data_IF_213711247583
#
_entry.id   IF_213711247583
#
_cell.length_a   1.000
_cell.length_b   1.000
_cell.length_c   1.000
_cell.angle_alpha   90.00
_cell.angle_beta   90.00
_cell.angle_gamma   90.00
#
_symmetry.space_group_name_H-M   'P 1'
#
loop_
_entity.id
_entity.type
_entity.pdbx_description
1 polymer ?
#
# COMPACT_ATOMS: atom_id res chain seq x y z
N UNK A 1 -20.52 -59.50 31.24
CA UNK A 1 -20.96 -58.46 30.31
C UNK A 1 -20.09 -57.16 31.38
N UNK A 2 -19.95 -57.24 32.35
CA UNK A 2 -19.53 -55.86 33.27
C UNK A 2 -18.11 -55.18 32.95
N UNK A 3 -16.95 -56.16 32.25
CA UNK A 3 -15.96 -56.12 32.23
C UNK A 3 -15.43 -55.23 30.56
N UNK A 4 -16.25 -55.89 29.60
CA UNK A 4 -16.20 -54.69 28.71
C UNK A 4 -17.15 -53.26 28.33
N UNK A 5 -17.70 -53.35 29.48
CA UNK A 5 -18.80 -52.02 29.66
C UNK A 5 -17.77 -50.99 30.33
N UNK A 6 -16.67 -51.43 31.18
CA UNK A 6 -15.55 -50.47 31.74
C UNK A 6 -14.24 -50.50 30.94
N UNK A 7 -13.58 -51.09 29.56
CA UNK A 7 -12.74 -51.14 28.88
C UNK A 7 -13.35 -50.06 27.63
N UNK A 8 -14.49 -49.99 27.66
CA UNK A 8 -15.19 -49.21 26.62
C UNK A 8 -14.96 -47.59 27.04
N UNK A 9 -15.73 -47.34 28.55
CA UNK A 9 -15.75 -46.05 28.85
C UNK A 9 -14.21 -45.70 29.43
N UNK A 10 -13.36 -46.38 29.32
CA UNK A 10 -12.19 -46.08 30.10
C UNK A 10 -11.22 -45.73 28.09
N UNK A 11 -11.63 -45.93 26.92
CA UNK A 11 -11.27 -45.82 25.98
C UNK A 11 -12.03 -44.38 25.35
N UNK A 12 -13.31 -44.40 25.82
CA UNK A 12 -13.36 -43.08 25.56
C UNK A 12 -13.32 -42.14 26.33
N UNK A 13 -13.13 -42.25 27.39
CA UNK A 13 -12.18 -40.95 28.39
C UNK A 13 -11.05 -40.38 27.63
N UNK A 14 -10.10 -41.92 27.63
CA UNK A 14 -8.94 -41.32 27.05
C UNK A 14 -9.26 -40.93 25.72
N UNK A 15 -9.94 -40.66 24.90
CA UNK A 15 -10.18 -40.04 23.92
C UNK A 15 -10.78 -38.56 24.08
N UNK A 16 -11.19 -38.69 24.74
CA UNK A 16 -12.09 -37.03 25.08
C UNK A 16 -10.87 -36.42 25.96
N UNK A 17 -10.08 -37.21 26.06
CA UNK A 17 -9.03 -36.37 26.99
C UNK A 17 -7.65 -36.11 25.54
N UNK A 18 -7.66 -36.74 24.96
CA UNK A 18 -7.01 -36.63 23.39
C UNK A 18 -7.45 -35.33 22.79
N UNK A 19 -8.35 -35.21 22.31
CA UNK A 19 -9.41 -33.86 21.50
C UNK A 19 -9.49 -32.75 22.61
N UNK A 20 -9.01 -32.28 23.90
CA UNK A 20 -9.05 -30.99 24.41
C UNK A 20 -7.11 -30.68 24.03
N UNK A 21 -7.11 -30.78 22.98
CA UNK A 21 -6.27 -29.47 21.99
C UNK A 21 -6.92 -28.83 21.58
N UNK A 22 -6.84 -27.64 22.32
CA UNK A 22 -7.27 -26.31 22.53
C UNK A 22 -7.39 -25.89 20.47
N UNK A 23 -8.54 -26.14 20.21
CA UNK A 23 -8.22 -25.59 18.74
C UNK A 23 -7.42 -23.78 18.56
N UNK A 24 -6.41 -23.71 18.61
CA UNK A 24 -5.24 -22.93 18.54
C UNK A 24 -6.53 -22.40 17.09
N UNK A 25 -6.94 -21.01 17.43
CA UNK A 25 -7.77 -20.21 16.89
C UNK A 25 -6.24 -19.91 15.63
N UNK A 26 -6.56 -20.19 14.02
CA UNK A 26 -5.63 -19.91 12.85
C UNK A 26 -5.06 -18.41 13.58
N UNK A 27 -4.27 -18.37 14.57
CA UNK A 27 -3.75 -16.97 14.56
C UNK A 27 -2.35 -16.63 13.70
N UNK A 28 -3.26 -15.98 12.29
CA UNK A 28 -1.92 -15.09 11.74
C UNK A 28 -0.65 -14.71 12.63
N UNK A 29 0.04 -14.25 11.56
CA UNK A 29 1.08 -13.62 12.46
C UNK A 29 1.01 -12.16 12.55
N UNK A 30 1.10 -11.89 14.02
CA UNK A 30 1.12 -10.74 14.47
C UNK A 30 1.86 -9.48 13.92
N UNK A 31 1.70 -9.51 12.34
CA UNK A 31 2.40 -8.14 12.06
C UNK A 31 1.49 -6.96 12.26
N UNK A 32 2.54 -5.84 12.24
CA UNK A 32 2.42 -4.27 12.03
C UNK A 32 2.77 -3.53 10.76
N UNK A 33 2.47 -2.51 10.62
CA UNK A 33 2.86 -1.40 9.59
C UNK A 33 2.74 -0.23 10.06
N UNK A 34 3.68 0.50 9.73
CA UNK A 34 3.70 1.69 10.01
C UNK A 34 3.97 2.61 9.01
N UNK A 35 3.11 3.30 7.92
CA UNK A 35 3.58 3.97 6.91
C UNK A 35 3.48 5.38 6.65
N UNK A 36 4.33 6.15 6.41
CA UNK A 36 4.20 7.69 6.79
C UNK A 36 4.95 8.36 6.10
N UNK A 37 4.27 9.11 5.18
CA UNK A 37 5.03 10.42 4.48
C UNK A 37 5.05 11.39 5.04
N UNK A 38 5.85 12.18 5.13
CA UNK A 38 6.29 13.63 6.07
C UNK A 38 6.36 14.78 5.32
N UNK A 39 6.58 14.64 3.55
CA UNK A 39 6.37 15.79 3.23
C UNK A 39 4.94 16.31 2.73
N UNK A 40 4.97 17.38 2.61
CA UNK A 40 3.85 18.36 2.46
C UNK A 40 4.20 18.74 0.62
N UNK A 41 2.82 19.44 0.11
CA UNK A 41 2.55 20.12 -0.90
C UNK A 41 2.92 19.19 -2.09
N UNK A 42 2.10 19.91 -3.31
CA UNK A 42 1.80 19.07 -4.53
C UNK A 42 3.10 19.07 -5.13
N UNK A 43 4.26 19.54 -4.86
CA UNK A 43 5.48 18.64 -5.94
C UNK A 43 6.72 17.25 -5.10
N UNK A 44 5.73 17.27 -3.89
CA UNK A 44 6.03 16.36 -3.20
C UNK A 44 4.80 15.17 -3.20
N UNK A 45 4.16 14.91 -4.36
CA UNK A 45 2.69 14.06 -4.87
C UNK A 45 3.78 12.81 -4.41
N UNK A 46 4.92 12.73 -4.95
CA UNK A 46 5.43 10.93 -4.66
C UNK A 46 5.62 10.86 -3.31
N UNK A 47 5.76 11.47 -2.84
CA UNK A 47 5.80 10.99 -1.58
C UNK A 47 4.67 10.31 0.02
N UNK A 48 3.78 10.72 -1.09
CA UNK A 48 2.27 10.08 -0.95
C UNK A 48 1.82 8.97 -1.24
N UNK A 49 2.30 8.62 -3.25
CA UNK A 49 1.98 7.76 -3.43
C UNK A 49 3.25 6.25 -3.47
N UNK A 50 4.24 6.92 -2.48
CA UNK A 50 5.24 5.96 -2.06
C UNK A 50 4.66 4.99 -1.22
N UNK A 51 4.53 5.84 0.32
CA UNK A 51 3.53 5.36 0.97
C UNK A 51 2.25 4.60 0.88
N UNK A 52 1.08 4.76 -0.04
CA UNK A 52 0.50 4.22 -0.94
C UNK A 52 0.69 2.83 -1.58
N UNK A 53 1.75 2.86 -2.24
CA UNK A 53 2.48 1.93 -2.68
C UNK A 53 2.64 1.22 -1.99
N UNK A 54 3.56 1.08 -0.74
CA UNK A 54 3.65 0.28 0.68
C UNK A 54 2.44 -0.61 1.02
N UNK A 55 1.24 0.62 1.18
CA UNK A 55 0.28 0.17 1.97
C UNK A 55 -0.25 -0.65 0.84
N UNK A 56 -0.37 -0.60 -0.31
CA UNK A 56 -0.69 -1.68 -1.63
C UNK A 56 -0.42 -2.75 -1.48
N UNK A 57 1.11 -2.83 -1.41
CA UNK A 57 1.78 -3.77 -1.13
C UNK A 57 1.85 -5.13 0.36
N UNK A 58 1.49 -4.32 1.23
CA UNK A 58 0.89 -5.07 2.50
C UNK A 58 -0.38 -5.38 2.79
N UNK A 59 -1.28 -4.62 2.01
CA UNK A 59 -2.84 -5.08 2.08
C UNK A 59 -3.12 -6.27 1.36
N UNK A 60 -2.40 -6.41 0.35
CA UNK A 60 -2.44 -7.47 -0.41
C UNK A 60 -1.94 -8.85 -0.11
N UNK A 61 -0.40 -8.64 0.75
CA UNK A 61 0.37 -10.02 1.47
C UNK A 61 -0.74 -10.41 2.88
N UNK A 62 -2.34 -9.52 3.32
CA UNK A 62 -3.14 -9.53 4.34
C UNK A 62 -2.89 -9.02 5.29
N UNK A 63 -1.80 -8.22 5.67
CA UNK A 63 -2.16 -7.43 6.85
C UNK A 63 -3.05 -6.47 6.83
N UNK A 64 -4.41 -6.65 7.94
CA UNK A 64 -5.90 -6.03 7.92
C UNK A 64 -5.11 -4.68 8.59
N UNK A 65 -6.13 -3.62 8.03
CA UNK A 65 -6.57 -1.93 7.98
C UNK A 65 -5.93 -1.63 9.72
N UNK A 66 -6.59 -2.46 10.50
CA UNK A 66 -5.92 -2.19 12.20
C UNK A 66 -5.05 -2.70 12.20
N UNK A 67 -4.02 -3.13 11.66
CA UNK A 67 -2.60 -3.33 11.87
C UNK A 67 -1.79 -2.70 11.23
N UNK A 68 -2.35 -1.50 10.14
CA UNK A 68 -1.41 -0.58 9.47
C UNK A 68 -2.13 0.62 9.86
N UNK A 69 -0.72 1.34 10.45
CA UNK A 69 -0.88 3.20 10.66
C UNK A 69 -0.37 3.95 9.47
N UNK A 70 -1.27 4.71 9.07
CA UNK A 70 -1.29 5.14 7.78
C UNK A 70 -1.35 6.82 7.84
N UNK A 71 -0.19 7.56 7.54
CA UNK A 71 0.53 8.32 8.00
C UNK A 71 0.50 9.36 6.64
N UNK A 72 -0.46 10.32 5.84
CA UNK A 72 -0.54 11.63 5.17
C UNK A 72 -0.27 12.44 5.52
N UNK A 73 0.71 13.03 4.82
CA UNK A 73 0.94 14.88 5.94
C UNK A 73 0.53 15.92 4.31
N UNK A 74 -0.44 14.99 3.25
CA UNK A 74 -0.80 16.02 2.28
C UNK A 74 -1.76 15.23 1.62
N UNK A 75 -2.96 15.68 1.02
CA UNK A 75 -3.87 14.92 0.81
C UNK A 75 -3.97 15.31 -1.43
N UNK A 76 -3.08 14.58 -1.67
CA UNK A 76 -3.07 14.63 -3.05
C UNK A 76 -4.14 14.24 -3.90
N UNK A 77 -5.13 13.00 -3.21
CA UNK A 77 -6.21 12.64 -3.87
C UNK A 77 -7.36 13.73 -3.96
N UNK A 78 -7.38 14.66 -2.99
CA UNK A 78 -8.14 15.78 -3.01
C UNK A 78 -7.87 16.88 -3.42
N UNK A 79 -6.61 17.41 -3.77
CA UNK A 79 -5.87 18.42 -4.29
C UNK A 79 -6.80 19.19 -5.39
N UNK A 80 -6.74 20.30 -5.37
CA UNK A 80 -7.14 21.06 -6.21
C UNK A 80 -6.38 20.94 -8.00
N UNK A 81 -5.03 20.91 -7.79
CA UNK A 81 -3.99 20.51 -8.78
C UNK A 81 -4.36 19.11 -9.89
N UNK A 82 -4.99 17.98 -8.63
CA UNK A 82 -5.00 17.03 -9.17
C UNK A 82 -6.03 16.94 -10.50
N UNK A 83 -5.90 16.33 -11.85
CA UNK A 83 -6.81 16.41 -12.73
C UNK A 83 -8.05 15.14 -12.92
N UNK A 84 -7.19 14.11 -11.76
CA UNK A 84 -7.84 12.87 -11.45
C UNK A 84 -8.14 13.04 -10.24
N UNK A 85 -9.47 13.83 -9.42
CA UNK A 85 -9.86 13.94 -8.16
C UNK A 85 -10.24 12.61 -7.62
N UNK A 86 -9.83 11.88 -6.33
CA UNK A 86 -9.77 10.74 -5.61
C UNK A 86 -8.96 9.91 -5.96
N UNK A 87 -8.16 10.51 -6.89
CA UNK A 87 -7.29 8.98 -7.39
C UNK A 87 -5.66 9.09 -6.65
N UNK A 88 -5.24 8.71 -7.25
CA UNK A 88 -3.69 8.63 -6.83
C UNK A 88 -2.93 7.53 -7.85
N UNK A 89 -1.82 7.63 -8.67
CA UNK A 89 -1.11 7.29 -9.27
C UNK A 89 0.16 6.96 -8.80
N UNK A 90 1.46 5.96 -9.28
CA UNK A 90 2.84 5.97 -8.58
C UNK A 90 3.31 5.98 -10.66
N UNK A 91 2.73 6.00 -11.64
CA UNK A 91 3.10 5.87 -12.80
C UNK A 91 2.24 6.58 -13.80
N UNK A 92 3.12 7.25 -15.40
CA UNK A 92 2.58 8.36 -15.53
C UNK A 92 1.32 7.65 -16.58
N UNK A 93 1.28 6.42 -16.42
CA UNK A 93 -0.18 5.36 -17.42
C UNK A 93 -1.12 5.33 -16.37
N UNK A 94 -0.93 5.75 -15.22
CA UNK A 94 -2.40 5.18 -14.03
C UNK A 94 -2.38 3.82 -14.50
N UNK A 95 -2.18 2.56 -14.08
CA UNK A 95 -1.88 1.51 -14.14
C UNK A 95 -2.83 1.17 -12.78
N UNK A 96 -2.66 2.06 -11.44
CA UNK A 96 -3.35 1.45 -10.48
C UNK A 96 -3.39 2.64 -9.80
N UNK A 97 -4.59 2.78 -9.69
CA UNK A 97 -5.12 3.51 -8.20
C UNK A 97 -4.72 3.19 -6.89
N UNK A 98 -4.02 4.13 -6.57
CA UNK A 98 -3.35 3.70 -5.24
C UNK A 98 -4.38 4.08 -3.88
N UNK A 99 -5.12 5.03 -4.52
CA UNK A 99 -6.38 5.56 -3.17
C UNK A 99 -7.84 5.19 -3.44
N UNK A 100 -8.07 4.03 -3.75
CA UNK A 100 -9.66 3.37 -3.46
C UNK A 100 -9.88 3.96 -2.04
N UNK A 101 -11.43 3.45 -1.86
CA UNK A 101 -12.35 4.03 -0.98
C UNK A 101 -11.98 3.27 0.16
N UNK A 102 -11.52 1.92 0.15
CA UNK A 102 -11.25 0.65 1.07
C UNK A 102 -9.61 1.65 2.07
N UNK A 103 -9.18 2.89 1.56
CA UNK A 103 -7.56 3.36 1.94
C UNK A 103 -8.13 4.11 3.32
N UNK A 104 -7.99 3.50 4.36
CA UNK A 104 -7.84 4.21 5.69
C UNK A 104 -6.63 4.71 5.99
N UNK A 105 -6.87 6.63 6.37
CA UNK A 105 -5.68 7.18 6.66
C UNK A 105 -6.35 7.57 7.84
N UNK A 106 -5.04 7.02 9.06
CA UNK A 106 -5.04 7.23 10.46
C UNK A 106 -5.03 9.14 10.60
N UNK A 107 -3.58 9.06 10.32
CA UNK A 107 -3.10 10.78 10.30
C UNK A 107 -3.04 11.66 9.27
N UNK A 108 -3.68 12.45 8.84
CA UNK A 108 -3.80 13.70 7.61
C UNK A 108 -3.14 14.94 8.14
N UNK A 109 -2.47 14.63 7.19
CA UNK A 109 -2.30 16.76 7.50
C UNK A 109 -1.51 17.26 8.04
N UNK A 110 -1.80 17.95 8.97
CA UNK A 110 -1.37 18.55 10.21
C UNK A 110 -1.34 17.86 11.36
N UNK A 111 -1.85 16.42 11.48
CA UNK A 111 -1.44 15.17 12.08
C UNK A 111 -0.46 14.58 12.02
N UNK A 112 0.28 14.56 10.92
CA UNK A 112 1.40 14.13 10.99
C UNK A 112 2.59 15.17 11.47
N UNK A 113 2.56 15.04 12.06
CA UNK A 113 3.75 15.72 12.98
C UNK A 113 4.86 14.86 13.66
N UNK A 114 6.12 15.73 14.03
CA UNK A 114 7.24 14.49 14.80
C UNK A 114 6.32 14.06 16.02
N UNK A 115 5.90 15.02 16.92
CA UNK A 115 4.99 14.55 18.62
C UNK A 115 4.33 13.36 17.95
N UNK A 116 3.18 13.45 17.40
CA UNK A 116 2.45 12.44 17.17
C UNK A 116 2.96 11.01 16.93
N UNK A 117 4.42 11.06 15.66
CA UNK A 117 4.74 9.93 15.36
C UNK A 117 5.49 9.41 16.63
N UNK A 118 5.99 9.94 17.29
CA UNK A 118 7.01 9.70 18.66
C UNK A 118 5.81 9.33 19.60
N UNK A 119 4.25 9.98 19.79
CA UNK A 119 3.48 9.62 20.60
C UNK A 119 3.27 8.17 20.35
N UNK A 120 2.90 7.81 18.86
CA UNK A 120 2.82 6.15 18.55
C UNK A 120 3.56 5.46 18.37
N UNK A 121 4.80 5.33 18.40
CA UNK A 121 5.92 4.93 18.53
C UNK A 121 6.16 4.48 20.33
N UNK A 122 6.09 5.26 21.39
CA UNK A 122 6.64 5.21 22.89
C UNK A 122 4.75 4.50 23.42
N UNK A 123 3.60 4.92 23.07
CA UNK A 123 2.72 4.11 23.39
C UNK A 123 2.10 5.39 24.15
N UNK A 124 2.11 6.53 23.90
CA UNK A 124 1.86 7.01 25.16
C UNK A 124 0.81 8.24 24.97
N UNK A 125 -0.80 7.53 24.81
CA UNK A 125 -1.95 7.77 24.47
C UNK A 125 -2.63 8.67 25.42
N UNK A 126 -3.26 9.79 25.42
CA UNK A 126 -4.58 9.85 26.19
C UNK A 126 -5.74 8.96 26.01
N UNK A 127 -6.49 8.65 26.96
CA UNK A 127 -7.24 7.93 27.22
C UNK A 127 -8.62 8.16 25.77
N UNK A 128 -8.68 8.88 25.41
CA UNK A 128 -9.63 9.91 24.21
C UNK A 128 -9.02 9.06 22.43
N UNK A 129 -7.64 9.03 22.32
CA UNK A 129 -6.90 8.79 21.61
C UNK A 129 -7.56 7.61 20.76
N UNK A 130 -8.32 7.62 19.28
CA UNK A 130 -8.97 6.51 18.89
C UNK A 130 -8.21 5.36 18.96
N UNK A 131 -8.86 3.83 18.68
CA UNK A 131 -7.92 3.39 18.42
C UNK A 131 -6.80 2.76 17.08
N UNK A 132 -8.06 3.28 16.27
CA UNK A 132 -6.97 3.53 14.66
C UNK A 132 -5.80 4.16 14.56
N UNK A 133 -5.34 5.40 15.39
CA UNK A 133 -4.41 5.84 16.04
C UNK A 133 -3.26 5.62 17.27
N UNK A 134 -3.43 3.82 17.42
CA UNK A 134 -3.01 3.61 18.48
C UNK A 134 -1.94 2.45 18.12
N UNK A 135 -0.86 2.34 18.05
CA UNK A 135 0.28 1.05 17.89
C UNK A 135 0.15 -0.11 18.76
N UNK A 136 -1.51 -0.86 18.70
CA UNK A 136 -1.86 -1.71 19.81
C UNK A 136 -0.92 -2.67 19.68
N UNK A 137 0.63 -2.95 19.35
CA UNK A 137 1.69 -4.20 19.58
C UNK A 137 2.09 -4.40 20.55
N UNK A 138 2.62 -5.83 21.01
CA UNK A 138 3.23 -6.59 22.15
C UNK A 138 4.85 -7.27 22.07
N UNK A 139 4.95 -8.04 22.77
CA UNK A 139 6.16 -8.82 22.83
C UNK A 139 6.38 -10.12 21.46
N UNK A 140 5.34 -10.43 20.71
CA UNK A 140 5.49 -11.27 19.59
C UNK A 140 5.64 -10.68 18.64
N UNK A 141 4.82 -9.27 18.89
CA UNK A 141 4.87 -8.24 17.52
C UNK A 141 5.67 -8.19 16.71
N UNK A 142 5.86 -8.15 15.24
CA UNK A 142 7.04 -7.94 13.98
C UNK A 142 6.26 -6.40 13.15
N UNK A 143 7.12 -5.49 13.45
CA UNK A 143 6.60 -4.53 13.08
C UNK A 143 7.62 -3.81 11.49
N UNK A 144 6.73 -3.62 11.08
CA UNK A 144 7.25 -2.50 10.00
C UNK A 144 7.15 -1.53 10.13
N UNK A 145 8.48 -0.31 9.83
CA UNK A 145 8.19 1.10 9.78
C UNK A 145 8.57 1.21 8.66
N UNK A 146 8.03 2.23 7.80
CA UNK A 146 7.89 2.66 6.31
C UNK A 146 7.99 4.05 6.42
N UNK A 147 9.17 5.03 6.33
CA UNK A 147 9.15 6.46 6.13
C UNK A 147 9.77 6.81 4.75
N UNK A 148 9.36 7.75 4.56
CA UNK A 148 9.29 8.35 2.39
C UNK A 148 8.91 10.09 3.18
N UNK A 149 10.15 10.74 2.87
CA UNK A 149 9.86 12.41 2.44
C UNK A 149 11.58 12.81 2.40
N UNK A 150 11.71 14.30 2.86
CA UNK A 150 12.79 14.72 2.69
C UNK A 150 13.71 14.89 3.88
N UNK A 151 14.83 14.76 3.80
CA UNK A 151 15.98 14.22 4.91
C UNK A 151 17.07 15.11 4.90
N UNK A 152 17.97 15.49 5.72
CA UNK A 152 19.80 15.72 5.84
C UNK A 152 20.27 14.61 6.50
N UNK A 153 21.57 14.85 6.75
CA UNK A 153 22.10 14.31 7.77
C UNK A 153 21.90 14.24 9.28
N UNK A 154 21.19 12.71 9.57
CA UNK A 154 20.96 12.45 11.00
C UNK A 154 19.14 13.34 11.10
N UNK A 155 18.72 13.69 10.53
CA UNK A 155 17.67 13.69 10.64
C UNK A 155 16.27 13.74 9.25
N UNK A 156 15.63 13.65 9.24
CA UNK A 156 13.90 14.10 8.68
C UNK A 156 12.60 15.08 8.66
N UNK A 157 12.65 16.00 7.90
CA UNK A 157 11.64 16.90 8.06
C UNK A 157 10.10 16.22 8.17
N UNK A 158 9.41 16.54 9.06
CA UNK A 158 7.78 16.84 8.75
C UNK A 158 7.48 18.36 8.57
N UNK A 159 6.55 18.00 7.63
CA UNK A 159 5.96 19.01 7.42
C UNK A 159 6.40 20.20 6.70
N UNK A 160 7.97 19.94 5.88
CA UNK A 160 8.96 20.48 5.43
C UNK A 160 9.56 21.75 6.07
N UNK A 161 8.99 21.78 7.76
CA UNK A 161 9.60 23.08 8.81
C UNK A 161 10.04 22.22 9.91
N UNK A 162 9.32 21.15 10.41
CA UNK A 162 10.05 20.72 11.39
C UNK A 162 10.72 19.79 11.14
N UNK A 163 11.83 18.66 12.03
CA UNK A 163 12.88 18.21 12.14
C UNK A 163 13.02 17.10 13.15
N UNK A 164 12.62 16.08 13.20
CA UNK A 164 12.99 14.60 13.85
C UNK A 164 14.19 14.08 13.48
N UNK A 165 15.33 14.45 14.71
CA UNK A 165 16.47 13.81 14.19
C UNK A 165 16.77 11.96 14.72
N UNK A 166 17.68 11.53 13.65
CA UNK A 166 17.82 9.98 14.06
C UNK A 166 18.27 9.25 15.80
N UNK A 167 18.50 10.30 16.73
CA UNK A 167 18.48 9.91 18.23
C UNK A 167 17.05 10.38 18.52
N UNK A 168 15.94 11.22 18.35
CA UNK A 168 14.43 11.20 18.98
C UNK A 168 14.07 9.69 18.26
N UNK A 169 14.53 9.10 16.78
CA UNK A 169 13.96 8.04 16.70
C UNK A 169 14.32 6.93 17.50
N UNK A 170 15.56 6.70 18.03
CA UNK A 170 16.57 5.74 18.32
C UNK A 170 16.42 5.41 20.13
N UNK A 171 15.69 6.75 20.35
CA UNK A 171 14.68 6.89 21.47
C UNK A 171 13.64 6.23 22.03
N UNK A 172 13.15 6.70 20.64
CA UNK A 172 11.15 5.76 20.69
C UNK A 172 11.20 4.58 20.40
N UNK A 173 12.36 4.23 19.66
CA UNK A 173 12.48 2.35 19.76
C UNK A 173 12.66 1.98 20.76
N UNK A 174 13.94 2.42 21.84
CA UNK A 174 14.80 2.15 22.94
C UNK A 174 13.22 1.57 23.90
N UNK A 175 12.03 2.60 23.88
CA UNK A 175 11.12 2.77 24.76
C UNK A 175 10.17 1.51 24.41
N UNK A 176 9.74 1.36 22.95
CA UNK A 176 9.37 0.17 22.26
C UNK A 176 9.93 -1.01 22.60
N UNK A 177 10.95 -1.34 22.43
CA UNK A 177 11.63 -2.49 22.95
C UNK A 177 11.45 -2.79 24.63
N UNK A 178 11.98 -1.57 25.59
CA UNK A 178 11.93 -1.88 26.97
C UNK A 178 10.26 -2.10 27.28
N UNK A 179 9.57 -1.74 26.92
CA UNK A 179 8.23 -1.79 27.16
C UNK A 179 7.37 -3.27 26.19
N UNK A 180 8.62 -4.09 25.43
CA UNK A 180 8.39 -5.38 25.45
C UNK A 180 6.82 -5.46 23.96
N UNK A 181 7.07 -3.92 22.78
CA UNK A 181 6.29 -3.76 22.12
C UNK A 181 6.53 -3.92 20.69
N UNK A 182 7.73 -5.20 20.21
CA UNK A 182 7.93 -5.63 19.25
C UNK A 182 8.96 -6.75 19.40
N UNK A 183 9.11 -7.88 18.99
CA UNK A 183 9.54 -9.20 18.42
C UNK A 183 10.83 -8.78 18.15
N UNK A 184 10.62 -8.09 16.78
CA UNK A 184 11.28 -7.77 14.92
C UNK A 184 11.09 -6.58 14.53
N UNK A 185 11.67 -5.49 14.50
CA UNK A 185 11.23 -4.27 13.84
C UNK A 185 12.21 -4.58 12.47
N UNK A 186 11.30 -4.56 11.53
CA UNK A 186 12.01 -3.75 10.28
C UNK A 186 12.02 -2.29 10.07
N UNK A 187 13.06 -1.45 9.50
CA UNK A 187 13.02 0.17 9.23
C UNK A 187 13.49 0.26 8.08
N UNK A 188 12.57 0.28 7.09
CA UNK A 188 12.66 1.15 5.62
C UNK A 188 12.38 2.24 5.51
N UNK A 189 13.45 3.52 4.93
CA UNK A 189 13.58 4.22 4.66
C UNK A 189 14.22 5.29 2.87
N UNK A 190 12.79 5.75 2.63
CA UNK A 190 13.16 6.39 1.09
C UNK A 190 13.87 7.74 1.30
N UNK A 191 14.53 8.27 1.77
CA UNK A 191 15.22 9.56 1.42
C UNK A 191 16.38 10.01 1.14
N UNK A 192 16.69 11.09 1.44
CA UNK A 192 18.74 11.67 1.13
C UNK A 192 18.64 11.17 2.74
N UNK A 193 20.40 10.74 2.72
CA UNK A 193 21.18 10.52 3.41
C UNK A 193 20.51 9.73 4.51
N UNK A 194 19.42 8.63 3.84
CA UNK A 194 18.69 7.70 4.97
C UNK A 194 19.93 6.72 5.93
N UNK A 195 20.76 6.66 5.45
CA UNK A 195 21.41 5.63 6.48
C UNK A 195 21.73 5.97 7.82
N UNK A 196 21.73 7.16 7.97
CA UNK A 196 22.23 8.21 8.74
C UNK A 196 21.44 8.42 9.83
N UNK A 197 19.65 8.02 9.05
CA UNK A 197 18.89 8.33 9.99
C UNK A 197 18.81 6.84 11.08
N UNK A 198 18.83 5.71 11.03
CA UNK A 198 19.37 4.19 11.62
C UNK A 198 20.56 4.10 12.08
N UNK A 199 21.85 4.84 11.39
CA UNK A 199 23.28 4.98 12.51
C UNK A 199 23.08 4.85 13.98
N UNK A 200 22.18 6.06 14.16
CA UNK A 200 22.36 6.33 15.81
C UNK A 200 20.84 5.00 16.69
N UNK A 201 20.42 4.01 15.73
CA UNK A 201 20.04 2.97 16.46
C UNK A 201 20.53 2.42 17.23
N UNK A 202 20.27 1.67 18.77
CA UNK A 202 21.00 0.98 19.56
C UNK A 202 20.14 -0.25 20.06
N UNK A 203 18.61 -0.29 19.99
CA UNK A 203 18.09 -1.20 20.32
C UNK A 203 17.72 -2.71 19.40
N UNK A 204 17.94 -4.02 20.04
CA UNK A 204 17.88 -5.15 19.50
C UNK A 204 16.77 -5.41 18.72
N UNK A 205 17.02 -6.29 18.23
CA UNK A 205 15.92 -6.90 16.96
C UNK A 205 15.55 -6.35 16.26
N UNK A 206 16.23 -5.45 15.42
CA UNK A 206 15.98 -4.18 14.29
C UNK A 206 17.18 -4.61 12.88
N UNK A 207 16.45 -4.56 11.77
CA UNK A 207 16.64 -4.99 10.79
C UNK A 207 16.80 -3.21 9.75
N UNK A 208 17.90 -2.29 9.41
CA UNK A 208 17.17 -1.44 8.52
C UNK A 208 17.66 -1.69 7.50
N UNK A 209 17.16 -0.97 6.59
CA UNK A 209 17.14 -0.71 4.65
C UNK A 209 17.40 0.58 4.77
N UNK A 210 17.52 1.27 4.09
CA UNK A 210 17.69 2.87 3.26
C UNK A 210 18.16 2.79 1.64
N UNK A 211 17.27 3.64 1.35
CA UNK A 211 17.13 4.03 0.35
C UNK A 211 18.66 4.89 -0.65
N UNK A 212 19.66 5.60 0.45
CA UNK A 212 20.67 6.28 0.06
C UNK A 212 21.72 5.93 1.17
N UNK A 213 23.03 5.85 0.76
CA UNK A 213 23.79 6.30 2.37
C UNK A 213 24.26 7.41 2.61
N UNK A 214 25.37 7.32 3.57
CA UNK A 214 24.98 8.78 4.10
C UNK A 214 25.55 9.75 3.91
N UNK A 215 26.34 10.31 2.82
CA UNK A 215 26.75 11.47 1.84
C UNK A 215 25.96 11.31 0.51
N UNK A 216 24.61 10.70 0.28
CA UNK A 216 23.93 10.38 -0.73
C UNK A 216 22.68 10.92 -0.87
N UNK A 217 22.25 11.68 -2.24
CA UNK A 217 20.37 11.94 -2.50
C UNK A 217 19.50 10.86 -2.89
N UNK A 218 18.36 10.89 -2.30
CA UNK A 218 17.77 9.39 -2.85
C UNK A 218 16.77 10.34 -4.10
N UNK A 219 16.62 9.40 -4.87
CA UNK A 219 16.14 10.59 -6.16
C UNK A 219 15.00 9.94 -6.61
N UNK A 220 13.62 10.65 -7.51
CA UNK A 220 12.24 10.55 -8.21
C UNK A 220 12.42 9.92 -9.53
N UNK A 221 11.40 9.47 -9.43
CA UNK A 221 11.10 8.03 -10.76
C UNK A 221 9.93 8.52 -11.45
N UNK A 222 9.54 8.50 -12.35
CA UNK A 222 8.85 8.45 -13.64
C UNK A 222 8.08 9.89 -13.18
N UNK A 223 8.32 11.18 -14.78
CA UNK A 223 7.28 12.30 -14.66
C UNK A 223 6.23 12.22 -14.93
N UNK A 224 5.27 12.64 -14.26
CA UNK A 224 3.50 12.93 -15.13
C UNK A 224 3.87 14.37 -15.41
N UNK A 225 3.29 14.33 -16.82
CA UNK A 225 3.56 15.62 -17.74
C UNK A 225 1.86 16.08 -17.52
N UNK A 226 0.80 15.47 -17.36
CA UNK A 226 -1.06 16.15 -16.92
C UNK A 226 -0.46 16.87 -15.45
N UNK A 227 0.13 15.60 -14.14
CA UNK A 227 0.53 16.56 -12.90
C UNK A 227 1.59 17.75 -12.39
N UNK A 228 2.69 17.27 -13.43
CA UNK A 228 3.92 18.36 -13.58
C UNK A 228 4.72 18.03 -11.78
N UNK A 229 4.35 17.02 -12.08
CA UNK A 229 5.84 16.04 -11.02
C UNK A 229 6.06 15.07 -11.39
N UNK A 230 7.31 14.38 -10.48
CA UNK A 230 7.38 13.14 -10.23
C UNK A 230 6.12 12.22 -9.60
N UNK A 231 5.79 11.29 -9.47
CA UNK A 231 5.07 10.34 -9.18
C UNK A 231 5.18 9.37 -8.09
N UNK A 232 6.56 8.89 -7.84
CA UNK A 232 7.03 7.83 -7.28
C UNK A 232 8.48 8.04 -6.95
N UNK A 233 9.35 7.51 -6.27
CA UNK A 233 10.91 7.48 -6.02
C UNK A 233 11.32 5.95 -6.35
N UNK A 234 12.62 6.28 -6.61
CA UNK A 234 13.48 4.83 -7.06
C UNK A 234 13.56 3.92 -6.24
N UNK A 235 13.48 3.91 -5.10
CA UNK A 235 13.30 3.03 -4.22
C UNK A 235 12.20 2.08 -4.04
N UNK A 236 11.05 3.18 -3.48
CA UNK A 236 10.02 2.95 -3.48
C UNK A 236 9.53 1.59 -4.68
N UNK A 237 9.82 2.52 -5.93
CA UNK A 237 8.97 2.05 -7.55
C UNK A 237 9.59 0.28 -7.24
N UNK A 238 11.04 0.20 -7.39
CA UNK A 238 11.38 -0.80 -7.29
C UNK A 238 11.51 -1.79 -6.66
N UNK A 239 11.43 -1.67 -5.03
CA UNK A 239 11.04 -2.29 -3.78
C UNK A 239 9.31 -3.19 -4.18
N UNK A 240 8.45 -1.78 -4.51
CA UNK A 240 7.21 -2.35 -4.65
C UNK A 240 7.09 -3.41 -6.15
N UNK A 241 7.74 -2.99 -7.22
CA UNK A 241 8.14 -4.48 -8.25
C UNK A 241 8.48 -5.35 -7.97
N UNK A 242 9.69 -5.38 -7.25
CA UNK A 242 10.26 -6.53 -6.49
C UNK A 242 9.26 -7.44 -5.32
N UNK A 243 8.79 -6.83 -4.62
CA UNK A 243 7.40 -7.09 -3.75
C UNK A 243 6.21 -7.91 -4.44
N UNK A 244 5.69 -7.06 -5.96
CA UNK A 244 5.05 -7.89 -6.86
C UNK A 244 5.76 -8.71 -7.36
N UNK A 245 6.48 -8.91 -7.88
CA UNK A 245 6.93 -9.62 -9.10
C UNK A 245 7.63 -11.22 -8.35
N UNK A 246 7.71 -10.96 -6.85
CA UNK A 246 8.32 -12.15 -6.50
C UNK A 246 7.81 -12.23 -4.99
N UNK A 247 7.22 -11.68 -4.48
CA UNK A 247 6.79 -12.49 -2.99
C UNK A 247 5.46 -11.86 -3.28
N UNK A 248 4.98 -13.12 -3.96
CA UNK A 248 3.18 -13.10 -4.47
C UNK A 248 2.15 -13.57 -3.42
N UNK A 249 3.21 -14.13 -2.57
CA UNK A 249 1.96 -15.21 -1.45
C UNK A 249 3.20 -15.40 0.18
N UNK A 250 2.52 -15.72 1.03
CA UNK A 250 3.06 -15.81 2.80
C UNK A 250 4.16 -16.90 2.40
N UNK A 251 4.25 -18.08 1.58
CA UNK A 251 4.90 -18.94 1.46
C UNK A 251 6.36 -18.77 0.60
N UNK A 252 6.26 -17.43 -0.32
CA UNK A 252 7.44 -16.76 -0.77
C UNK A 252 8.84 -17.22 0.38
N UNK A 253 10.13 -17.34 -0.22
CA UNK A 253 11.12 -18.01 -0.08
C UNK A 253 11.78 -16.89 -0.23
N UNK A 254 12.00 -15.84 -0.16
CA UNK A 254 12.51 -14.35 -0.66
C UNK A 254 12.61 -13.50 0.57
N UNK A 255 13.96 -13.52 1.01
CA UNK A 255 14.22 -12.65 2.26
C UNK A 255 14.68 -11.43 1.92
N UNK A 256 15.04 -10.71 2.98
CA UNK A 256 15.75 -9.28 2.95
C UNK A 256 16.74 -8.58 2.41
N UNK A 257 18.04 -10.31 2.39
CA UNK A 257 18.70 -10.10 0.96
C UNK A 257 18.36 -10.00 -0.42
N UNK A 258 17.63 -10.81 -0.54
CA UNK A 258 17.33 -10.87 -2.26
C UNK A 258 16.88 -9.49 -2.50
N UNK A 259 15.73 -8.44 -1.51
CA UNK A 259 15.34 -7.35 -1.97
C UNK A 259 16.30 -6.27 -1.82
N UNK A 260 17.47 -6.30 -0.80
CA UNK A 260 19.05 -5.84 -1.42
C UNK A 260 19.41 -5.70 -2.83
N UNK A 261 19.30 -7.16 -2.89
CA UNK A 261 20.38 -7.39 -4.53
C UNK A 261 19.26 -7.13 -5.12
N UNK A 262 18.23 -6.81 -5.37
CA UNK A 262 17.23 -6.11 -6.04
C UNK A 262 17.19 -4.56 -6.43
N UNK A 263 17.62 -4.08 -5.67
CA UNK A 263 18.14 -2.76 -5.53
C UNK A 263 19.88 -2.22 -6.16
N UNK A 264 20.31 -2.34 -6.83
CA UNK A 264 21.24 -2.10 -7.13
C UNK A 264 22.14 -0.63 -7.46
N UNK A 265 22.35 -0.01 -7.17
CA UNK A 265 22.60 1.46 -7.98
C UNK A 265 22.30 2.03 -9.46
N UNK A 266 22.60 0.85 -10.20
CA UNK A 266 22.10 1.06 -11.59
C UNK A 266 20.27 1.46 -11.65
N UNK A 267 19.69 1.15 -10.49
CA UNK A 267 18.44 1.17 -10.61
C UNK A 267 17.59 2.51 -9.48
N UNK A 268 18.83 2.63 -8.68
CA UNK A 268 18.40 3.64 -7.78
C UNK A 268 18.95 5.03 -7.74
N UNK A 269 20.61 4.67 -8.65
CA UNK A 269 21.35 5.81 -8.40
C UNK A 269 21.79 6.65 -7.20
N UNK A 270 21.85 5.80 -6.30
CA UNK A 270 22.24 5.98 -4.76
C UNK A 270 22.58 4.62 -4.20
N UNK A 271 22.92 4.20 -3.20
CA UNK A 271 23.66 3.01 -2.80
C UNK A 271 22.37 2.88 -1.28
N UNK A 272 21.61 1.63 -1.57
CA UNK A 272 20.84 1.02 -0.93
C UNK A 272 21.56 0.22 0.56
N UNK A 273 21.46 0.85 1.48
CA UNK A 273 22.55 0.70 2.84
C UNK A 273 21.49 -0.79 4.24
N UNK A 274 21.71 -1.74 3.85
CA UNK A 274 21.63 -2.50 5.29
C UNK A 274 21.99 -2.52 6.23
N UNK A 275 21.82 -2.49 6.93
CA UNK A 275 22.36 -2.42 9.00
C UNK A 275 22.03 -3.32 9.73
N UNK A 276 22.28 -4.55 10.39
CA UNK A 276 22.32 -5.72 10.37
C UNK A 276 22.79 -6.10 12.35
N UNK A 277 23.47 -5.05 12.59
CA UNK A 277 24.07 -5.37 13.59
C UNK A 277 23.82 -5.44 14.97
N UNK A 278 22.22 -5.12 14.63
CA UNK A 278 21.24 -4.87 15.78
C UNK A 278 20.10 -6.44 15.89
N UNK A 279 20.32 -7.32 14.71
CA UNK A 279 19.52 -7.89 14.29
C UNK A 279 20.15 -9.44 14.84
N UNK A 280 19.63 -10.21 15.50
CA UNK A 280 19.76 -11.85 15.91
C UNK A 280 19.68 -12.83 14.75
N UNK A 281 19.75 -12.46 13.50
CA UNK A 281 20.22 -13.01 12.48
C UNK A 281 20.85 -12.08 11.17
N UNK A 282 20.90 -13.28 9.75
CA UNK A 282 21.39 -12.40 8.84
C UNK A 282 19.94 -12.03 8.08
N UNK A 283 20.27 -11.01 6.79
CA UNK A 283 18.93 -10.90 6.21
C UNK A 283 18.94 -11.59 5.31
N UNK A 284 19.65 -12.25 4.93
CA UNK A 284 19.75 -13.77 3.74
C UNK A 284 19.29 -14.97 4.41
N UNK A 285 18.85 -14.96 5.74
CA UNK A 285 18.26 -15.89 6.62
C UNK A 285 16.44 -15.08 6.73
N UNK A 286 16.37 -14.23 6.85
CA UNK A 286 15.62 -13.34 7.06
C UNK A 286 14.66 -13.33 6.07
N UNK A 287 13.53 -13.89 5.99
CA UNK A 287 12.11 -13.70 5.10
C UNK A 287 11.29 -12.82 5.34
N UNK A 288 11.40 -11.85 4.19
CA UNK A 288 10.15 -10.63 4.23
C UNK A 288 8.83 -10.92 4.38
N UNK A 289 8.73 -11.95 3.99
CA UNK A 289 7.05 -12.34 5.03
C UNK A 289 7.18 -12.54 6.67
N UNK A 290 8.43 -12.72 7.18
CA UNK A 290 8.14 -12.57 8.50
C UNK A 290 7.79 -11.28 9.09
N UNK A 291 7.89 -9.75 8.23
CA UNK A 291 7.07 -8.23 8.47
C UNK A 291 6.17 -8.41 7.62
N UNK A 292 5.78 -8.85 6.32
CA UNK A 292 4.89 -8.12 5.68
C UNK A 292 3.60 -8.93 5.13
N UNK A 293 3.38 -9.79 5.97
CA UNK A 293 2.63 -11.17 5.46
C UNK A 293 1.97 -11.58 6.73
N UNK A 294 0.85 -11.50 6.94
CA UNK A 294 -0.21 -12.19 8.24
C UNK A 294 -0.91 -13.36 7.90
N UNK A 295 -1.56 -13.27 7.24
CA UNK A 295 -2.40 -14.37 6.44
C UNK A 295 -2.04 -15.00 5.41
N UNK A 296 -2.51 -16.52 5.51
CA UNK A 296 -2.64 -17.02 4.06
C UNK A 296 -3.91 -16.84 3.43
N UNK A 297 -4.44 -15.69 4.15
CA UNK A 297 -5.65 -15.06 3.36
C UNK A 297 -5.63 -14.00 1.95
N UNK A 298 -5.37 -13.87 1.02
CA UNK A 298 -5.37 -13.04 -0.05
C UNK A 298 -6.56 -11.83 0.30
N UNK A 299 -6.05 -10.78 0.35
CA UNK A 299 -7.27 -9.63 0.16
C UNK A 299 -6.94 -8.98 -1.12
N UNK A 300 -8.04 -9.65 -1.91
CA UNK A 300 -8.15 -9.50 -3.67
C UNK A 300 -9.07 -7.39 -3.52
N UNK A 301 -8.05 -6.81 -4.15
CA UNK A 301 -8.39 -5.67 -4.28
C UNK A 301 -9.48 -5.74 -5.59
N UNK A 302 -10.59 -5.25 -5.67
CA UNK A 302 -11.02 -5.94 -6.85
C UNK A 302 -10.57 -5.37 -8.15
N UNK A 303 -9.93 -4.43 -8.25
CA UNK A 303 -9.60 -3.81 -9.59
C UNK A 303 -8.38 -4.75 -10.47
N UNK A 304 -7.77 -5.86 -9.55
CA UNK A 304 -6.32 -6.36 -9.85
C UNK A 304 -6.75 -7.61 -11.07
N UNK A 305 -7.67 -7.74 -11.43
CA UNK A 305 -8.08 -9.13 -13.32
C UNK A 305 -7.76 -8.36 -13.96
N UNK A 306 -8.21 -6.96 -14.20
CA UNK A 306 -8.91 -6.07 -15.53
C UNK A 306 -7.40 -5.70 -16.28
N UNK A 307 -6.68 -5.81 -15.03
CA UNK A 307 -4.95 -5.45 -15.74
C UNK A 307 -4.31 -6.38 -16.33
N UNK A 308 -4.23 -7.65 -16.26
CA UNK A 308 -3.64 -8.93 -16.99
C UNK A 308 -4.47 -9.15 -18.28
N UNK A 309 -5.89 -8.64 -17.89
CA UNK A 309 -6.81 -8.93 -19.12
C UNK A 309 -6.83 -7.70 -20.07
N UNK A 310 -6.47 -6.48 -19.50
CA UNK A 310 -6.22 -5.18 -20.77
C UNK A 310 -4.54 -5.54 -21.01
N UNK A 311 -3.28 -5.97 -20.54
CA UNK A 311 -2.65 -6.01 -21.22
C UNK A 311 -2.19 -7.48 -22.12
N UNK A 312 -3.42 -8.09 -22.40
CA UNK A 312 -3.69 -8.91 -23.02
C UNK A 312 -4.45 -8.58 -24.46
N UNK A 313 -5.31 -8.12 -23.85
CA UNK A 313 -6.27 -7.38 -25.01
C UNK A 313 -5.61 -5.84 -25.82
N UNK A 314 -4.83 -5.26 -25.60
CA UNK A 314 -4.62 -3.93 -25.69
C UNK A 314 -3.41 -4.53 -26.77
N UNK A 315 -2.48 -5.75 -26.21
CA UNK A 315 -2.25 -6.32 -27.36
C UNK A 315 -2.34 -7.07 -28.16
N UNK A 316 -3.39 -7.29 -28.66
CA UNK A 316 -4.48 -8.08 -30.04
C UNK A 316 -4.86 -7.18 -30.34
N UNK A 317 -5.35 -5.96 -29.35
CA UNK A 317 -6.20 -4.51 -30.38
C UNK A 317 -4.89 -4.17 -31.69
N UNK A 318 -3.80 -4.02 -31.18
CA UNK A 318 -3.15 -3.14 -31.56
C UNK A 318 -2.73 -3.94 -33.16
N UNK A 319 -2.27 -5.44 -33.25
CA UNK A 319 -2.29 -6.04 -34.00
C UNK A 319 -3.58 -6.19 -35.10
N UNK A 320 -4.84 -6.04 -34.55
CA UNK A 320 -6.04 -5.77 -35.19
C UNK A 320 -6.30 -5.20 -35.91
N UNK A 321 -5.90 -4.01 -35.26
CA UNK A 321 -6.30 -2.42 -36.18
C UNK A 321 -5.51 -2.46 -37.61
N UNK A 322 -3.78 -3.26 -37.40
CA UNK A 322 -3.08 -2.75 -38.35
C UNK A 322 -3.48 -4.06 -39.42
N UNK A 323 -4.80 -4.65 -39.05
CA UNK A 323 -4.97 -5.70 -39.86
C UNK A 323 -6.12 -4.79 -40.81
N UNK A 324 -6.91 -4.33 -39.95
CA UNK A 324 -8.36 -3.85 -40.64
C UNK A 324 -8.55 -2.86 -41.34
N UNK A 325 -7.05 -1.74 -41.52
CA UNK A 325 -7.04 -0.49 -42.41
C UNK A 325 -7.10 -0.69 -43.67
N UNK A 326 -7.36 -2.16 -44.02
CA UNK A 326 -7.53 -3.25 -46.03
C UNK A 326 -9.06 -2.92 -46.18
N UNK A 327 -10.05 -2.56 -45.40
CA UNK A 327 -11.44 -3.01 -45.80
C UNK A 327 -12.73 -2.47 -45.58
N UNK A 328 -12.90 -1.23 -46.01
CA UNK A 328 -14.58 -1.33 -46.56
C UNK A 328 -14.94 -0.19 -46.66
N UNK A 329 -15.36 0.10 -48.02
CA UNK A 329 -16.91 0.73 -48.24
C UNK A 329 -17.95 0.49 -48.00
N UNK A 330 -19.04 1.31 -47.61
CA UNK A 330 -20.55 1.52 -48.39
C UNK A 330 -21.90 1.08 -47.57
N UNK A 331 -22.54 1.64 -47.59
CA UNK A 331 -24.03 1.48 -47.92
C UNK A 331 -24.84 1.10 -46.62
N UNK A 332 -25.59 1.14 -46.18
CA UNK A 332 -26.79 1.54 -46.50
C UNK A 332 -28.09 1.42 -45.56
N UNK A 333 -29.26 2.18 -45.50
CA UNK A 333 -29.88 2.74 -43.87
C UNK A 333 -31.20 1.69 -44.17
N UNK A 334 -32.44 1.71 -43.20
CA UNK A 334 -33.76 1.47 -43.00
C UNK A 334 -33.75 1.67 -41.63
N UNK A 335 -35.01 2.54 -40.99
CA UNK A 335 -35.57 2.85 -39.36
C UNK A 335 -36.75 2.25 -39.17
N UNK A 336 -36.78 2.10 -37.94
CA UNK A 336 -38.04 1.59 -37.27
C UNK A 336 -38.67 2.90 -35.69
N UNK A 337 -39.57 3.48 -35.59
CA UNK A 337 -39.90 3.98 -34.65
C UNK A 337 -40.28 3.75 -33.47
N UNK A 338 -40.01 4.07 -32.29
CA UNK A 338 -40.20 3.75 -30.58
C UNK A 338 -40.50 5.38 -30.12
N UNK A 339 -41.43 4.93 -28.75
CA UNK A 339 -41.92 6.61 -28.20
C UNK A 339 -41.82 5.90 -26.44
N UNK A 340 -41.01 6.78 -25.74
CA UNK A 340 -40.92 7.13 -24.60
C UNK A 340 -41.09 8.67 -23.40
N UNK A 341 -41.85 8.84 -22.89
CA UNK A 341 -41.77 9.99 -21.79
C UNK A 341 -41.58 10.82 -23.13
N UNK A 342 -43.02 11.44 -23.82
CA UNK A 342 -43.09 12.27 -24.52
C UNK A 342 -42.31 13.12 -25.33
N UNK A 343 -41.41 12.22 -25.88
CA UNK A 343 -40.13 12.65 -27.17
C UNK A 343 -40.22 11.61 -28.20
N UNK A 344 -40.44 11.76 -29.26
CA UNK A 344 -40.20 11.21 -30.77
C UNK A 344 -38.75 10.89 -30.67
N UNK A 345 -38.23 9.96 -31.16
CA UNK A 345 -36.73 10.24 -31.86
C UNK A 345 -36.61 8.72 -32.94
N UNK A 346 -36.23 9.10 -34.32
CA UNK A 346 -36.12 8.32 -35.23
C UNK A 346 -34.64 7.86 -35.17
N UNK A 347 -34.48 6.47 -35.06
CA UNK A 347 -33.15 6.12 -34.63
C UNK A 347 -33.13 4.85 -35.43
N UNK A 348 -32.11 4.63 -36.91
CA UNK A 348 -31.79 3.14 -37.41
C UNK A 348 -31.69 2.21 -36.31
N UNK A 349 -31.93 0.59 -37.11
CA UNK A 349 -31.81 -0.74 -35.70
C UNK A 349 -30.42 -0.78 -35.10
N UNK A 350 -29.37 -0.57 -36.11
CA UNK A 350 -28.61 -1.01 -35.30
C UNK A 350 -27.46 -0.30 -33.99
N UNK A 351 -27.97 0.94 -33.29
CA UNK A 351 -28.20 1.53 -31.98
C UNK A 351 -28.65 0.78 -30.95
N UNK A 352 -29.45 -0.60 -31.20
CA UNK A 352 -29.78 -0.92 -29.38
C UNK A 352 -28.78 -1.04 -29.03
N UNK A 353 -27.63 -1.23 -28.72
CA UNK A 353 -26.41 -1.77 -27.96
C UNK A 353 -25.80 -0.49 -27.49
N UNK A 354 -25.88 0.61 -27.89
CA UNK A 354 -25.19 1.96 -27.83
C UNK A 354 -26.18 2.58 -26.38
N UNK A 355 -27.66 2.60 -26.56
CA UNK A 355 -28.40 3.58 -25.23
C UNK A 355 -28.34 2.37 -24.33
N UNK A 356 -28.09 1.26 -24.33
CA UNK A 356 -28.42 0.48 -22.84
C UNK A 356 -27.28 0.70 -22.58
N UNK A 357 -26.11 0.99 -22.84
CA UNK A 357 -24.89 1.09 -22.25
C UNK A 357 -24.75 2.25 -21.94
N UNK A 358 -25.11 3.69 -22.25
CA UNK A 358 -25.21 4.87 -22.08
C UNK A 358 -26.48 5.01 -20.58
N UNK A 359 -26.83 4.47 -20.65
CA UNK A 359 -28.01 4.10 -19.17
C UNK A 359 -27.90 3.67 -18.27
N UNK A 360 -26.79 2.49 -18.31
CA UNK A 360 -26.05 1.58 -17.19
C UNK A 360 -24.43 3.18 -16.83
N UNK A 361 -23.88 3.58 -17.72
CA UNK A 361 -23.18 4.27 -17.80
C UNK A 361 -23.54 5.63 -17.02
N UNK A 362 -24.93 6.19 -17.02
CA UNK A 362 -25.11 7.36 -16.21
C UNK A 362 -25.75 6.75 -14.96
N UNK A 363 -26.32 5.56 -14.74
CA UNK A 363 -27.04 4.99 -13.59
C UNK A 363 -25.74 4.95 -12.26
N UNK A 364 -24.67 4.33 -13.26
CA UNK A 364 -23.46 4.22 -12.20
C UNK A 364 -22.74 5.25 -12.32
N UNK A 365 -22.44 5.84 -12.88
CA UNK A 365 -22.31 8.26 -12.31
C UNK A 365 -22.74 8.35 -11.10
N UNK A 366 -23.83 7.77 -11.11
CA UNK A 366 -25.11 8.95 -9.98
C UNK A 366 -24.58 8.40 -8.39
N UNK A 367 -23.98 7.14 -8.16
CA UNK A 367 -23.98 6.46 -6.65
C UNK A 367 -22.11 6.35 -6.02
N UNK A 368 -21.45 6.68 -7.57
CA UNK A 368 -20.57 6.90 -6.38
C UNK A 368 -20.01 8.39 -5.98
N UNK A 369 -20.06 8.69 -4.48
CA UNK A 369 -19.12 9.64 -3.74
C UNK A 369 -17.82 9.82 -4.14
N UNK A 370 -17.32 10.40 -4.87
CA UNK A 370 -15.95 10.49 -5.07
C UNK A 370 -15.26 11.12 -3.88
N UNK A 371 -14.24 10.23 -3.01
CA UNK A 371 -13.61 10.86 -1.85
C UNK A 371 -13.46 11.69 -1.44
N UNK A 372 -13.45 13.01 -2.16
CA UNK A 372 -13.15 14.28 -2.16
C UNK A 372 -14.67 15.01 -2.26
N UNK A 373 -15.69 14.44 -2.07
CA UNK A 373 -16.93 15.59 -1.64
C UNK A 373 -17.12 16.56 -2.93
N UNK A 374 -16.58 16.37 -3.88
CA UNK A 374 -16.89 17.17 -5.29
C UNK A 374 -18.08 16.23 -5.73
N UNK A 375 -19.44 17.29 -6.00
CA UNK A 375 -20.33 17.00 -6.47
C UNK A 375 -20.28 17.17 -7.60
N UNK A 376 -20.20 16.40 -8.66
CA UNK A 376 -19.95 16.90 -10.10
C UNK A 376 -20.78 17.94 -10.29
N UNK A 377 -20.48 19.25 -10.43
CA UNK A 377 -20.74 20.31 -10.87
C UNK A 377 -21.21 19.95 -12.66
N UNK A 378 -22.11 19.54 -13.08
CA UNK A 378 -22.79 19.83 -14.33
C UNK A 378 -22.75 21.25 -14.94
N UNK A 379 -21.72 21.83 -15.70
CA UNK A 379 -21.46 22.80 -16.44
C UNK A 379 -22.26 22.41 -17.19
N UNK A 380 -23.42 22.88 -18.11
CA UNK A 380 -24.12 22.60 -19.08
C UNK A 380 -23.12 23.51 -20.32
N UNK A 381 -22.67 22.65 -21.34
CA UNK A 381 -22.48 23.19 -22.51
C UNK A 381 -24.16 23.52 -23.42
N UNK A 382 -24.52 24.66 -23.18
CA UNK A 382 -26.05 25.21 -23.99
C UNK A 382 -24.93 25.29 -25.36
#
# INVERSE_FOLDING_TARGET
MDAMIAAGLLMWLLCVVRDGAAMESDSGRNNWAILVDTSRYWYNYRHVANTLSMYYQIKRLGIPDSNIILMLAEDVACNPRNPAPGYVFNDPDNHLNLYPPEVEVDYRGDEVSTENFIRLLTGRHTADTPKSKRLDTDADSYVLVYITGHSGTDFVKFQDWEEMTSHDIADAFQQMFSQRRYKKLLWLADTCHAATLHDRFYSPNMLCLSSSGPDENSYSYHADLSLGVNVVDRFTYWTSRFLSDSVKDTRSQRTVQDLVDALPWSKLHSHATLREDLYPSSASETLLTEFLAATDQFVFVDEFQNLTKKEGEKKVSHEVSRAAEVEQQGAGDDGQRYVYSGWVVDLPGSMRALLSALVVLWGAASSAVLPCGFEPSVRGLL
#
